data_IF_356497212856
#
_entry.id   IF_356497212856
#
_cell.length_a   1.000
_cell.length_b   1.000
_cell.length_c   1.000
_cell.angle_alpha   90.00
_cell.angle_beta   90.00
_cell.angle_gamma   90.00
#
_symmetry.space_group_name_H-M   'P 1'
#
loop_
_entity.id
_entity.type
_entity.pdbx_description
1 polymer ?
#
# COMPACT_ATOMS: atom_id res chain seq x y z
N UNK A 1 -7.82 7.45 -4.46
CA UNK A 1 -7.13 6.06 -4.61
C UNK A 1 -7.82 4.66 -3.79
N UNK A 2 -8.35 5.20 -2.66
CA UNK A 2 -9.40 4.57 -1.91
C UNK A 2 -10.61 3.81 -2.19
N UNK A 3 -11.13 4.61 -3.04
CA UNK A 3 -12.09 4.12 -3.77
C UNK A 3 -12.12 2.94 -5.09
N UNK A 4 -11.07 2.72 -5.40
CA UNK A 4 -10.58 1.99 -6.08
C UNK A 4 -10.18 0.73 -5.49
N UNK A 5 -9.58 0.85 -4.34
CA UNK A 5 -9.08 -0.61 -3.36
C UNK A 5 -10.53 -1.04 -2.96
N UNK A 6 -11.40 -0.29 -2.76
CA UNK A 6 -12.69 -1.23 -1.81
C UNK A 6 -13.15 -1.70 -3.19
N UNK A 7 -13.05 -1.12 -4.59
CA UNK A 7 -14.01 -1.98 -5.38
C UNK A 7 -13.13 -2.81 -5.82
N UNK A 8 -11.93 -3.07 -5.90
CA UNK A 8 -10.78 -4.40 -6.33
C UNK A 8 -11.27 -5.78 -5.17
N UNK A 9 -11.57 -4.92 -3.99
CA UNK A 9 -11.26 -5.58 -2.56
C UNK A 9 -13.00 -6.93 -2.63
N UNK A 10 -13.61 -5.68 -3.58
CA UNK A 10 -15.17 -6.54 -3.24
C UNK A 10 -15.32 -7.22 -4.97
N UNK A 11 -14.52 -7.18 -5.82
CA UNK A 11 -14.16 -8.06 -7.01
C UNK A 11 -13.26 -9.55 -7.31
N UNK A 12 -12.38 -9.35 -6.07
CA UNK A 12 -11.51 -10.17 -6.38
C UNK A 12 -11.87 -11.76 -5.47
N UNK A 13 -12.42 -12.55 -6.62
CA UNK A 13 -12.54 -14.09 -6.04
C UNK A 13 -11.29 -15.12 -5.96
N UNK A 14 -10.38 -14.74 -6.73
CA UNK A 14 -9.21 -15.48 -6.70
C UNK A 14 -7.92 -14.86 -6.55
N UNK A 15 -7.63 -13.61 -6.05
CA UNK A 15 -6.46 -12.78 -5.90
C UNK A 15 -6.97 -12.10 -4.55
N UNK A 16 -6.26 -12.36 -3.34
CA UNK A 16 -5.92 -11.35 -2.32
C UNK A 16 -5.27 -9.99 -2.31
N UNK A 17 -5.82 -8.73 -2.66
CA UNK A 17 -5.15 -7.61 -2.59
C UNK A 17 -5.12 -6.92 -1.57
N UNK A 18 -3.62 -6.70 -1.75
CA UNK A 18 -2.86 -6.00 -0.64
C UNK A 18 -2.79 -4.83 -1.10
N UNK A 19 -3.08 -3.82 -0.18
CA UNK A 19 -2.93 -2.23 0.00
C UNK A 19 -2.16 -1.42 0.50
N UNK A 20 -1.24 -1.06 -0.03
CA UNK A 20 -0.34 -0.49 0.37
C UNK A 20 -0.18 1.08 0.09
N UNK A 21 -0.02 1.84 1.24
CA UNK A 21 -0.22 3.50 1.73
C UNK A 21 1.75 3.45 1.62
N UNK A 22 1.39 4.58 0.66
CA UNK A 22 3.10 5.70 0.97
C UNK A 22 2.87 6.51 1.81
N UNK A 23 1.61 7.01 2.55
CA UNK A 23 1.16 7.82 3.30
C UNK A 23 2.02 9.51 3.23
N UNK A 24 1.87 10.03 2.11
CA UNK A 24 2.31 11.29 1.71
C UNK A 24 0.97 12.05 1.93
N UNK A 25 1.40 13.41 2.87
CA UNK A 25 0.18 14.26 2.79
C UNK A 25 -0.88 13.43 4.27
N UNK A 26 -0.09 12.69 5.32
CA UNK A 26 -1.14 11.89 5.84
C UNK A 26 -2.33 12.45 6.72
N UNK A 27 -2.75 13.87 6.89
CA UNK A 27 -3.29 14.33 7.54
C UNK A 27 -4.87 14.28 6.52
N UNK A 28 -4.51 14.59 5.14
CA UNK A 28 -5.36 14.43 3.90
C UNK A 28 -5.68 13.05 3.76
N UNK A 29 -4.86 12.34 3.88
CA UNK A 29 -5.32 10.59 3.42
C UNK A 29 -6.60 10.27 4.68
N UNK A 30 -5.87 10.58 6.11
CA UNK A 30 -6.83 9.77 6.92
C UNK A 30 -8.42 10.15 7.10
N UNK A 31 -8.02 11.61 6.50
CA UNK A 31 -10.03 11.97 6.52
C UNK A 31 -10.76 11.13 5.62
N UNK A 32 -9.81 11.16 4.45
CA UNK A 32 -10.40 10.26 3.26
C UNK A 32 -10.22 8.77 3.28
N UNK A 33 -9.47 8.08 4.53
CA UNK A 33 -9.55 6.57 4.16
C UNK A 33 -10.88 6.31 5.54
N UNK A 34 -10.69 7.19 6.60
CA UNK A 34 -12.11 7.25 7.13
C UNK A 34 -13.51 7.26 6.43
N UNK A 35 -13.45 8.39 5.64
CA UNK A 35 -15.03 8.70 4.79
C UNK A 35 -15.29 7.51 3.93
N UNK A 36 -14.01 6.83 3.55
CA UNK A 36 -14.17 5.13 2.54
C UNK A 36 -14.36 3.96 3.86
N UNK A 37 -13.98 3.57 4.78
CA UNK A 37 -13.88 2.96 5.63
C UNK A 37 -12.67 2.05 5.43
N UNK A 38 -11.58 2.51 4.45
CA UNK A 38 -10.93 1.86 3.62
C UNK A 38 -9.15 1.95 4.92
N UNK A 39 -8.83 1.01 5.50
CA UNK A 39 -7.92 0.35 6.53
C UNK A 39 -6.58 -0.37 5.51
N UNK A 40 -5.57 0.73 4.85
CA UNK A 40 -3.99 0.00 4.15
C UNK A 40 -3.93 -1.05 4.74
N UNK A 41 -3.78 -2.21 4.34
CA UNK A 41 -3.29 -3.49 5.26
C UNK A 41 -1.36 -3.12 5.30
N UNK A 42 -0.38 -2.00 4.67
CA UNK A 42 0.99 -1.86 4.50
C UNK A 42 0.80 -0.45 4.81
N UNK A 43 1.14 0.39 6.20
CA UNK A 43 1.83 1.88 5.79
C UNK A 43 3.09 1.65 5.87
N UNK A 44 3.45 2.07 4.52
CA UNK A 44 5.35 2.05 4.75
C UNK A 44 5.81 3.63 5.41
N UNK A 45 4.96 4.46 5.87
CA UNK A 45 5.18 5.87 6.26
C UNK A 45 6.56 6.31 6.10
N UNK A 46 6.40 6.98 4.65
CA UNK A 46 7.57 7.00 3.60
C UNK A 46 7.64 8.37 3.62
N UNK A 47 6.99 9.65 4.08
CA UNK A 47 7.73 10.82 4.26
C UNK A 47 8.56 11.18 4.57
N UNK A 48 9.48 11.74 4.73
CA UNK A 48 10.07 12.57 5.42
C UNK A 48 10.05 14.60 4.67
N UNK A 49 10.58 15.06 5.86
CA UNK A 49 10.31 16.67 5.21
C UNK A 49 11.50 16.94 4.12
N UNK A 50 11.07 18.12 3.40
CA UNK A 50 12.37 18.33 2.37
C UNK A 50 12.51 17.34 1.04
N UNK A 51 11.93 16.29 1.25
CA UNK A 51 12.77 15.28 0.10
C UNK A 51 12.96 15.50 -1.00
N UNK A 52 13.50 15.19 -1.74
CA UNK A 52 13.72 14.86 -3.15
C UNK A 52 12.79 13.52 -3.78
N UNK A 53 11.87 13.96 -5.13
CA UNK A 53 11.72 12.75 -5.84
C UNK A 53 12.66 11.62 -6.18
N UNK A 54 13.90 11.94 -5.93
CA UNK A 54 14.48 10.66 -6.49
C UNK A 54 14.59 10.44 -4.44
N UNK A 55 14.82 10.68 -4.02
CA UNK A 55 14.63 10.26 -2.64
C UNK A 55 13.80 9.19 -2.21
N UNK A 56 12.50 10.34 -2.20
CA UNK A 56 11.62 9.10 -2.15
C UNK A 56 11.40 7.80 -2.70
N UNK A 57 11.71 8.01 -4.47
CA UNK A 57 11.22 7.06 -5.28
C UNK A 57 12.32 5.39 -4.78
N UNK A 58 13.58 6.31 -4.61
CA UNK A 58 14.49 4.94 -3.85
C UNK A 58 13.68 3.91 -2.55
N UNK A 59 13.42 4.93 -1.68
CA UNK A 59 12.77 4.05 -0.40
C UNK A 59 11.25 3.60 -0.90
N UNK A 60 10.72 3.91 -1.39
CA UNK A 60 9.68 3.20 -2.36
C UNK A 60 9.97 2.04 -2.08
N UNK A 61 11.22 2.09 -3.55
CA UNK A 61 11.35 0.77 -4.11
C UNK A 61 11.63 -0.27 -3.40
N UNK A 62 12.68 0.71 -1.99
CA UNK A 62 13.28 -0.29 -1.31
C UNK A 62 12.92 -1.25 0.00
N UNK A 63 11.30 -0.43 0.40
CA UNK A 63 10.10 -0.97 1.27
C UNK A 63 9.88 -2.06 0.34
N UNK A 64 9.52 -1.90 -0.64
CA UNK A 64 8.34 -2.99 -1.49
C UNK A 64 9.05 -3.89 -1.75
N UNK A 65 10.61 -3.94 -2.11
CA UNK A 65 11.34 -4.97 -2.38
C UNK A 65 11.70 -6.00 -0.99
N UNK A 66 11.59 -5.27 -0.28
CA UNK A 66 11.58 -5.90 1.61
C UNK A 66 10.26 -6.65 1.76
N UNK A 67 9.63 -6.08 1.58
CA UNK A 67 8.21 -6.95 1.75
C UNK A 67 8.12 -7.72 1.27
N UNK A 68 8.11 -7.55 -0.59
CA UNK A 68 7.97 -9.03 -1.15
C UNK A 68 8.95 -9.95 -0.59
N UNK A 69 10.66 -10.00 -0.14
CA UNK A 69 11.04 -10.77 -0.07
C UNK A 69 10.80 -11.36 1.15
N UNK A 70 10.16 -10.51 2.51
CA UNK A 70 9.65 -11.17 3.56
C UNK A 70 8.14 -11.78 3.34
N UNK A 71 7.56 -11.39 2.35
CA UNK A 71 6.14 -12.42 2.14
C UNK A 71 5.77 -12.99 1.05
N UNK A 72 7.36 -13.83 0.72
CA UNK A 72 7.21 -14.50 -0.29
C UNK A 72 6.98 -16.29 0.06
N UNK A 73 6.14 -16.21 1.49
CA UNK A 73 5.57 -17.66 1.58
C UNK A 73 4.27 -17.28 1.65
N UNK A 74 3.88 -17.01 0.21
CA UNK A 74 2.25 -17.67 -0.24
C UNK A 74 2.92 -18.64 -1.49
N UNK A 75 2.05 -19.81 -1.09
CA UNK A 75 2.72 -20.77 -1.73
C UNK A 75 1.67 -20.70 -3.20
N UNK A 76 1.72 -20.60 -4.35
CA UNK A 76 1.09 -20.47 -5.11
C UNK A 76 0.82 -21.88 -5.57
N UNK A 77 0.09 -22.36 -5.14
CA UNK A 77 -0.76 -23.89 -5.17
C UNK A 77 -1.48 -23.60 -6.41
N UNK A 78 -1.05 -23.71 -7.76
CA UNK A 78 -1.76 -23.57 -8.58
C UNK A 78 -1.96 -24.87 -9.34
N UNK A 79 -3.64 -25.42 -8.72
CA UNK A 79 -4.39 -26.44 -8.70
C UNK A 79 -4.83 -26.45 -10.04
#
# INVERSE_FOLDING_TARGET
MALVGAAVRARAKCVEPIVCATAQHREMIDQVQELFGLVPDLDLNLMTPDQSLNGLSVRVITALACFIAANRALPLTIG
#
